data_IF_620592366180
#
_entry.id   IF_620592366180
#
_cell.length_a   1.000
_cell.length_b   1.000
_cell.length_c   1.000
_cell.angle_alpha   90.00
_cell.angle_beta   90.00
_cell.angle_gamma   90.00
#
_symmetry.space_group_name_H-M   'P 1'
#
loop_
_entity.id
_entity.type
_entity.pdbx_description
1 polymer ?
#
# COMPACT_ATOMS: atom_id res chain seq x y z
N UNK A 1 64.43 22.82 -15.73
CA UNK A 1 63.81 23.74 -15.83
C UNK A 1 62.65 23.52 -16.85
N UNK A 2 61.18 23.79 -16.50
CA UNK A 2 60.31 24.69 -15.69
C UNK A 2 59.09 23.18 -15.60
N UNK A 3 58.42 23.45 -14.52
CA UNK A 3 56.99 22.60 -14.36
C UNK A 3 56.06 23.92 -14.53
N UNK A 4 55.37 23.76 -16.04
CA UNK A 4 54.54 23.99 -16.11
C UNK A 4 52.95 24.19 -15.22
N UNK A 5 52.64 25.76 -14.77
CA UNK A 5 51.76 25.10 -13.59
C UNK A 5 50.16 24.90 -14.30
N UNK A 6 48.97 24.07 -13.70
CA UNK A 6 47.95 24.02 -14.58
C UNK A 6 47.26 25.64 -14.65
N UNK A 7 46.11 25.60 -15.54
CA UNK A 7 45.19 26.89 -15.39
C UNK A 7 44.08 26.61 -14.53
N UNK A 8 43.81 28.23 -13.60
CA UNK A 8 42.80 27.82 -12.96
C UNK A 8 41.46 28.11 -13.32
N UNK A 9 40.26 27.43 -12.30
CA UNK A 9 39.49 26.84 -12.85
C UNK A 9 38.33 28.29 -12.81
N UNK A 10 38.05 29.24 -13.87
CA UNK A 10 37.00 30.18 -14.54
C UNK A 10 35.90 29.64 -13.25
N UNK A 11 35.22 30.16 -12.65
CA UNK A 11 34.30 30.19 -12.10
C UNK A 11 33.63 31.50 -12.78
N UNK A 12 32.23 30.91 -13.45
CA UNK A 12 31.08 31.94 -14.04
C UNK A 12 30.23 32.25 -13.13
N UNK A 13 30.09 34.05 -13.71
CA UNK A 13 29.24 34.65 -12.48
C UNK A 13 27.64 33.90 -12.30
N UNK A 14 27.46 33.88 -11.18
CA UNK A 14 26.09 33.32 -10.86
C UNK A 14 25.05 34.17 -11.34
N UNK A 15 24.01 32.99 -11.69
CA UNK A 15 22.49 33.34 -12.31
C UNK A 15 21.75 34.67 -12.17
N UNK A 16 21.58 35.76 -12.40
CA UNK A 16 21.09 37.09 -11.72
C UNK A 16 19.38 35.85 -11.60
N UNK A 17 18.86 36.04 -10.23
CA UNK A 17 17.86 35.44 -9.59
C UNK A 17 16.52 36.57 -10.06
N UNK A 18 15.81 36.17 -10.33
CA UNK A 18 14.83 37.34 -11.30
C UNK A 18 14.02 37.48 -9.63
N UNK A 19 13.34 38.80 -10.08
CA UNK A 19 13.02 39.52 -8.72
C UNK A 19 12.04 39.41 -7.78
N UNK A 20 11.35 38.53 -8.56
CA UNK A 20 10.24 37.90 -7.49
C UNK A 20 10.54 36.95 -6.54
N UNK A 21 11.62 36.72 -6.83
CA UNK A 21 12.45 35.33 -6.21
C UNK A 21 13.05 35.79 -4.81
N UNK A 22 12.91 37.45 -4.42
CA UNK A 22 13.60 37.84 -3.54
C UNK A 22 12.88 38.26 -2.19
N UNK A 23 13.18 38.04 -1.09
CA UNK A 23 12.80 37.79 0.37
C UNK A 23 11.42 39.29 0.53
N UNK A 24 12.03 39.92 -0.34
CA UNK A 24 11.25 41.03 -0.37
C UNK A 24 10.18 41.07 -0.68
N UNK A 25 10.00 40.75 -2.11
CA UNK A 25 8.67 40.23 -3.01
C UNK A 25 8.23 39.16 -2.63
N UNK A 26 8.34 38.09 -1.74
CA UNK A 26 7.81 37.16 -0.90
C UNK A 26 6.78 37.76 0.62
N UNK A 27 7.24 38.66 1.02
CA UNK A 27 6.91 38.98 2.28
C UNK A 27 5.50 39.87 2.01
N UNK A 28 5.86 41.06 0.50
CA UNK A 28 4.25 42.05 -0.05
C UNK A 28 3.31 40.87 -0.66
N UNK A 29 3.62 39.74 -1.18
CA UNK A 29 2.24 38.68 -1.26
C UNK A 29 2.05 38.22 -0.17
N UNK A 30 2.62 38.02 0.66
CA UNK A 30 2.02 37.00 1.98
C UNK A 30 0.80 37.89 2.62
N UNK A 31 1.38 39.33 2.69
CA UNK A 31 0.79 40.69 3.24
C UNK A 31 -0.55 40.82 2.42
N UNK A 32 -0.38 41.19 1.20
CA UNK A 32 -1.64 41.34 0.18
C UNK A 32 -2.35 39.80 -0.22
N UNK A 33 -2.12 38.73 0.44
CA UNK A 33 -2.82 37.34 0.61
C UNK A 33 -3.81 37.90 2.39
N UNK A 34 -3.26 38.24 2.68
CA UNK A 34 -3.83 38.24 4.24
C UNK A 34 -4.59 39.31 4.49
N UNK A 35 -4.60 40.36 3.62
CA UNK A 35 -5.71 41.38 3.61
C UNK A 35 -6.78 41.02 2.74
N UNK A 36 -6.57 40.30 1.45
CA UNK A 36 -7.41 39.61 0.82
C UNK A 36 -8.07 38.89 1.57
N UNK A 37 -8.14 37.95 2.46
CA UNK A 37 -9.03 37.13 3.72
C UNK A 37 -9.40 37.63 4.32
N UNK A 38 -9.19 39.10 4.91
CA UNK A 38 -10.16 39.78 5.58
C UNK A 38 -11.20 40.17 4.89
N UNK A 39 -11.28 40.57 3.13
CA UNK A 39 -12.28 41.09 2.98
C UNK A 39 -13.34 39.98 2.57
N UNK A 40 -13.03 38.58 2.08
CA UNK A 40 -13.82 37.76 1.46
C UNK A 40 -13.39 36.38 2.46
N UNK A 41 -13.99 36.28 3.44
CA UNK A 41 -13.56 35.00 3.71
C UNK A 41 -14.21 33.69 3.19
N UNK A 42 -14.74 33.62 2.07
CA UNK A 42 -14.81 32.10 1.09
C UNK A 42 -13.82 31.75 0.63
N UNK A 43 -13.78 32.98 -0.18
CA UNK A 43 -12.40 33.36 -1.20
C UNK A 43 -10.67 32.45 -0.79
N UNK A 44 -10.61 33.21 0.52
CA UNK A 44 -9.17 33.12 1.46
C UNK A 44 -9.69 31.28 1.58
N UNK A 45 -10.47 30.74 2.49
CA UNK A 45 -10.65 29.33 2.28
C UNK A 45 -10.68 28.28 0.92
N UNK A 46 -11.53 28.82 -0.08
CA UNK A 46 -10.69 28.37 -1.52
C UNK A 46 -9.10 28.08 -1.82
N UNK A 47 -8.94 29.57 -1.87
CA UNK A 47 -7.48 29.74 -2.31
C UNK A 47 -6.32 28.82 -0.73
N UNK A 48 -6.86 28.43 0.03
CA UNK A 48 -5.80 27.61 1.17
C UNK A 48 -6.21 26.78 0.89
N UNK A 49 -7.17 25.93 0.59
CA UNK A 49 -7.22 24.29 0.00
C UNK A 49 -6.44 24.35 -1.44
N UNK A 50 -6.64 25.39 -2.18
CA UNK A 50 -5.71 25.26 -3.43
C UNK A 50 -4.25 25.36 -3.37
N UNK A 51 -3.99 26.35 -2.41
CA UNK A 51 -2.52 25.91 -2.10
C UNK A 51 -1.69 25.14 -1.60
N UNK A 52 -2.81 24.03 -0.99
CA UNK A 52 -2.37 22.67 -0.30
C UNK A 52 -2.76 21.50 -1.58
N UNK A 53 -3.33 21.81 -2.00
CA UNK A 53 -4.27 20.92 -3.51
C UNK A 53 -2.43 21.01 -4.26
N UNK A 54 -2.11 22.49 -4.59
CA UNK A 54 -0.79 22.61 -5.38
C UNK A 54 0.73 22.19 -4.94
N UNK A 55 0.49 22.26 -3.63
CA UNK A 55 1.68 21.70 -2.83
C UNK A 55 2.03 20.03 -2.79
N UNK A 56 0.89 19.28 -3.21
CA UNK A 56 0.45 18.40 -3.13
C UNK A 56 0.77 17.68 -4.72
N UNK A 57 0.15 17.96 -5.66
CA UNK A 57 0.05 18.11 -6.92
C UNK A 57 1.14 17.88 -7.93
N UNK A 58 2.19 19.51 -6.92
CA UNK A 58 3.60 19.81 -7.86
C UNK A 58 4.60 18.86 -7.39
N UNK A 59 4.14 17.92 -6.99
CA UNK A 59 5.18 17.12 -5.89
C UNK A 59 5.56 15.95 -6.42
N UNK A 60 4.93 15.24 -8.07
CA UNK A 60 4.86 14.35 -8.68
C UNK A 60 6.42 14.30 -9.74
N UNK A 61 7.37 14.20 -8.81
CA UNK A 61 9.02 14.97 -9.51
C UNK A 61 10.04 15.03 -8.46
N UNK A 62 10.90 14.24 -8.31
CA UNK A 62 12.06 14.11 -7.54
C UNK A 62 12.77 15.69 -7.54
N UNK A 63 13.41 15.88 -6.08
CA UNK A 63 14.17 16.46 -5.59
C UNK A 63 13.57 17.67 -4.89
N UNK A 64 12.70 17.75 -3.65
CA UNK A 64 13.10 18.67 -2.24
C UNK A 64 13.33 17.80 -0.89
N UNK A 65 14.17 18.85 -0.41
CA UNK A 65 15.09 18.37 0.93
C UNK A 65 14.38 18.20 1.70
N UNK A 66 12.71 17.86 2.07
CA UNK A 66 12.12 17.82 3.43
C UNK A 66 11.20 16.94 2.92
N UNK A 67 11.70 16.32 4.48
CA UNK A 67 10.85 14.81 4.86
C UNK A 67 10.13 14.91 4.69
N UNK A 68 8.71 13.78 4.74
CA UNK A 68 7.75 13.49 4.65
C UNK A 68 6.54 14.65 5.74
N UNK A 69 7.37 13.62 6.71
CA UNK A 69 6.96 13.75 8.66
C UNK A 69 7.06 15.80 9.01
N UNK A 70 8.20 16.00 8.19
CA UNK A 70 8.28 17.87 8.64
C UNK A 70 7.11 18.70 7.56
N UNK A 71 6.42 17.68 6.59
CA UNK A 71 5.27 17.77 5.94
C UNK A 71 4.28 18.25 6.51
N UNK A 72 4.12 16.92 7.23
CA UNK A 72 2.84 16.64 8.04
C UNK A 72 3.20 17.40 9.14
N UNK A 73 3.89 17.57 10.06
CA UNK A 73 4.26 18.67 10.92
C UNK A 73 3.60 19.96 10.50
N UNK A 74 3.92 20.40 9.42
CA UNK A 74 3.60 21.97 9.31
C UNK A 74 2.20 21.70 9.14
N UNK A 75 1.54 20.98 8.15
CA UNK A 75 0.15 21.42 8.12
C UNK A 75 -0.87 21.21 9.51
N UNK A 76 -0.16 20.10 10.18
CA UNK A 76 -0.97 20.05 11.38
C UNK A 76 -1.24 21.11 12.56
N UNK A 77 0.56 21.57 12.38
CA UNK A 77 0.34 23.26 12.99
C UNK A 77 -0.05 24.53 12.94
N UNK A 78 -0.11 24.60 11.03
CA UNK A 78 -1.07 25.42 10.75
C UNK A 78 -2.52 25.42 11.47
N UNK A 79 -3.07 24.19 11.31
CA UNK A 79 -4.28 24.03 11.29
C UNK A 79 -4.77 23.67 12.69
N UNK A 80 -4.13 23.80 13.80
CA UNK A 80 -4.24 23.65 15.26
C UNK A 80 -4.30 25.81 15.19
N UNK A 81 -2.77 25.81 14.59
CA UNK A 81 -3.32 28.13 14.65
C UNK A 81 -4.72 28.12 14.24
N UNK A 82 -5.13 27.87 13.42
CA UNK A 82 -6.51 28.56 12.38
C UNK A 82 -7.65 27.84 13.67
N UNK A 83 -7.43 26.37 14.64
CA UNK A 83 -8.40 26.36 15.31
C UNK A 83 -8.69 27.21 16.54
N UNK A 84 -7.24 27.79 17.16
CA UNK A 84 -7.38 28.67 17.93
C UNK A 84 -8.06 30.15 17.53
N UNK A 85 -7.49 30.54 17.04
CA UNK A 85 -7.83 31.94 15.92
C UNK A 85 -9.59 31.91 15.81
N UNK A 86 -10.30 30.84 15.44
CA UNK A 86 -11.62 30.42 15.48
C UNK A 86 -12.87 30.30 16.55
N UNK A 87 -11.84 30.73 17.80
CA UNK A 87 -11.92 30.80 19.05
C UNK A 87 -13.24 29.73 19.88
N UNK A 88 -12.74 28.49 19.01
CA UNK A 88 -13.63 27.30 19.11
C UNK A 88 -13.02 26.22 20.78
N UNK A 89 -11.83 27.09 21.50
CA UNK A 89 -11.39 26.69 22.57
C UNK A 89 -12.04 27.24 23.84
N UNK A 90 -12.80 27.61 23.98
CA UNK A 90 -12.83 28.10 25.31
C UNK A 90 -14.08 27.11 26.44
N UNK A 91 -13.15 26.63 27.45
CA UNK A 91 -13.66 25.84 28.64
C UNK A 91 -15.04 26.55 29.65
N UNK A 92 -16.29 26.50 28.84
CA UNK A 92 -17.62 26.56 29.62
C UNK A 92 -17.79 26.53 30.78
N UNK A 93 -17.86 27.70 31.41
CA UNK A 93 -18.20 28.02 32.83
C UNK A 93 -19.95 28.25 33.02
N UNK A 94 -20.66 27.46 33.77
CA UNK A 94 -22.16 27.57 34.27
C UNK A 94 -22.27 28.98 34.35
N UNK A 95 -23.87 29.26 34.21
CA UNK A 95 -24.68 30.28 35.24
C UNK A 95 -26.24 29.72 34.92
N UNK A 96 -26.56 29.68 36.39
CA UNK A 96 -28.06 28.98 35.99
C UNK A 96 -28.68 30.63 36.29
N UNK A 97 -30.22 30.22 36.40
CA UNK A 97 -31.25 31.59 37.00
C UNK A 97 -31.48 32.47 35.43
N UNK A 98 -32.79 32.94 35.32
CA UNK A 98 -34.49 32.18 36.54
C UNK A 98 -35.62 33.03 34.95
N UNK A 99 -36.83 32.22 35.16
CA UNK A 99 -38.25 32.52 35.46
C UNK A 99 -39.06 33.64 34.98
N UNK A 100 -40.38 33.53 34.67
CA UNK A 100 -41.57 33.79 34.76
C UNK A 100 -41.98 34.06 33.05
N UNK A 101 -42.84 34.12 32.86
CA UNK A 101 -44.65 33.18 33.37
C UNK A 101 -45.75 33.90 32.32
N UNK A 102 -46.84 32.74 32.35
CA UNK A 102 -48.15 33.48 31.49
C UNK A 102 -48.56 33.55 30.52
N UNK A 103 -49.45 32.51 30.18
CA UNK A 103 -50.43 31.74 28.88
C UNK A 103 -51.53 32.89 28.91
N UNK A 104 -52.55 33.44 27.56
CA UNK A 104 -53.33 32.15 27.36
C UNK A 104 -53.33 32.02 25.82
N UNK A 105 -54.26 31.06 25.02
CA UNK A 105 -55.29 30.65 24.32
C UNK A 105 -55.19 30.90 22.75
N UNK A 106 -55.56 29.58 22.36
CA UNK A 106 -56.16 29.50 21.21
C UNK A 106 -56.44 28.35 20.49
N UNK A 107 -57.49 27.55 20.57
CA UNK A 107 -58.17 26.36 20.03
C UNK A 107 -57.92 26.01 18.37
N UNK A 108 -57.56 24.89 17.99
CA UNK A 108 -57.82 24.16 16.52
C UNK A 108 -57.95 22.96 16.78
N UNK A 109 -58.96 22.20 16.54
CA UNK A 109 -59.00 20.96 16.95
C UNK A 109 -58.81 20.48 15.21
N UNK A 110 -57.62 19.33 15.29
CA UNK A 110 -57.67 18.42 13.88
C UNK A 110 -57.68 17.34 14.20
N UNK A 111 -58.50 16.34 13.67
CA UNK A 111 -58.94 15.35 13.41
C UNK A 111 -57.91 14.05 14.05
N UNK A 112 -57.83 13.64 14.70
CA UNK A 112 -56.73 12.02 14.73
C UNK A 112 -56.99 11.17 13.90
N UNK A 113 -55.85 10.72 13.10
CA UNK A 113 -56.07 9.38 12.70
C UNK A 113 -55.83 8.33 13.27
N UNK A 114 -56.86 7.20 13.10
CA UNK A 114 -56.38 6.29 14.46
C UNK A 114 -55.26 5.70 14.28
N UNK A 115 -54.42 5.86 15.11
CA UNK A 115 -53.35 4.92 15.46
C UNK A 115 -53.19 3.34 15.53
N UNK A 116 -52.99 2.99 14.60
CA UNK A 116 -52.48 1.33 14.34
C UNK A 116 -52.12 1.22 15.68
N UNK A 117 -53.04 -0.17 15.72
CA UNK A 117 -52.62 -0.73 17.03
C UNK A 117 -51.10 -0.96 17.19
N UNK A 118 -50.43 -1.37 18.44
CA UNK A 118 -48.80 -1.44 18.45
C UNK A 118 -48.82 -3.21 17.61
N UNK A 119 -47.81 -2.90 16.91
CA UNK A 119 -47.47 -4.06 15.74
C UNK A 119 -46.66 -4.55 17.27
N UNK A 120 -46.89 -5.94 17.04
CA UNK A 120 -46.23 -6.79 18.44
C UNK A 120 -44.32 -6.18 18.43
N UNK A 121 -43.87 -5.97 19.02
CA UNK A 121 -42.47 -5.85 19.59
C UNK A 121 -42.00 -6.07 18.34
N UNK A 122 -40.97 -5.78 17.65
CA UNK A 122 -40.05 -7.09 16.51
C UNK A 122 -39.15 -7.77 17.55
N UNK A 123 -39.34 -9.14 17.34
CA UNK A 123 -38.19 -10.02 18.37
C UNK A 123 -36.87 -10.05 17.49
N UNK A 124 -36.21 -10.11 18.55
CA UNK A 124 -34.29 -10.06 18.83
C UNK A 124 -34.55 -11.04 17.96
N UNK A 125 -33.80 -11.00 16.24
CA UNK A 125 -33.01 -11.99 15.42
C UNK A 125 -31.37 -12.20 15.99
N UNK A 126 -31.43 -13.36 15.28
CA UNK A 126 -29.75 -13.26 15.43
C UNK A 126 -28.94 -12.81 14.81
N UNK A 127 -28.05 -12.55 15.39
CA UNK A 127 -26.89 -11.61 13.83
C UNK A 127 -25.83 -11.82 14.35
N UNK A 128 -25.15 -13.36 14.76
CA UNK A 128 -24.04 -13.86 14.42
C UNK A 128 -23.57 -14.06 13.13
N UNK A 129 -22.66 -13.25 12.76
CA UNK A 129 -21.61 -13.35 11.38
C UNK A 129 -22.40 -11.93 10.42
N UNK A 130 -23.20 -11.33 10.91
CA UNK A 130 -23.80 -10.30 10.63
C UNK A 130 -22.74 -8.44 10.91
N UNK A 131 -22.65 -7.59 10.31
CA UNK A 131 -21.62 -6.68 10.69
C UNK A 131 -22.35 -6.09 11.68
N UNK A 132 -22.16 -5.36 12.97
CA UNK A 132 -22.30 -4.60 13.83
C UNK A 132 -23.34 -3.46 14.22
N UNK A 133 -23.18 -3.05 12.87
CA UNK A 133 -23.76 -1.78 12.69
C UNK A 133 -25.53 -2.02 11.92
N UNK A 134 -25.58 -3.34 11.53
CA UNK A 134 -26.89 -3.94 11.24
C UNK A 134 -27.81 -4.48 12.32
N UNK A 135 -26.19 -5.12 13.23
CA UNK A 135 -26.89 -5.87 14.60
C UNK A 135 -27.71 -4.62 15.50
N UNK A 136 -26.57 -3.76 15.78
CA UNK A 136 -27.35 -2.62 16.79
C UNK A 136 -28.51 -1.94 15.94
N UNK A 137 -28.80 -1.69 14.81
CA UNK A 137 -29.95 -1.02 14.14
C UNK A 137 -31.39 -1.80 14.49
N UNK A 138 -31.15 -3.37 14.11
CA UNK A 138 -32.07 -4.16 14.46
C UNK A 138 -32.41 -4.55 15.75
N UNK A 139 -31.73 -4.50 16.83
CA UNK A 139 -31.49 -4.69 18.21
C UNK A 139 -32.49 -3.35 18.67
N UNK A 140 -31.73 -1.79 18.66
CA UNK A 140 -32.53 -0.99 19.13
C UNK A 140 -34.26 -1.34 18.38
N UNK A 141 -34.38 -1.53 17.00
CA UNK A 141 -35.54 -1.43 16.38
C UNK A 141 -36.67 -2.82 16.90
N UNK A 142 -36.44 -3.42 17.70
CA UNK A 142 -36.58 -4.47 17.97
C UNK A 142 -36.91 -4.13 19.88
N UNK A 143 -36.40 -2.69 20.17
CA UNK A 143 -36.94 -2.40 21.73
C UNK A 143 -35.45 -2.54 22.77
N UNK A 144 -34.62 -3.22 22.49
CA UNK A 144 -33.30 -3.88 23.60
C UNK A 144 -32.27 -2.56 23.72
N UNK A 145 -31.65 -2.64 24.60
CA UNK A 145 -30.54 -1.43 24.80
C UNK A 145 -29.41 -2.18 24.53
N UNK A 146 -28.61 -1.37 23.78
CA UNK A 146 -27.54 -2.44 22.92
C UNK A 146 -25.98 -2.25 23.47
N UNK A 147 -25.30 -3.31 24.12
CA UNK A 147 -23.94 -3.15 24.24
C UNK A 147 -22.89 -3.27 23.15
N UNK A 148 -21.75 -4.11 23.12
CA UNK A 148 -20.91 -4.63 22.69
C UNK A 148 -19.24 -4.56 22.97
N UNK A 149 -18.81 -5.88 22.93
CA UNK A 149 -17.27 -5.24 23.28
C UNK A 149 -16.07 -6.38 21.98
N UNK A 150 -15.45 -6.22 22.40
CA UNK A 150 -14.38 -7.37 21.79
C UNK A 150 -14.68 -8.63 21.73
N UNK A 151 -14.66 -9.44 21.16
CA UNK A 151 -15.00 -11.30 21.55
C UNK A 151 -13.48 -11.74 21.15
N UNK A 152 -12.72 -11.02 21.26
CA UNK A 152 -10.99 -11.68 21.34
C UNK A 152 -10.36 -11.59 22.85
N UNK A 153 -9.51 -11.94 22.82
CA UNK A 153 -8.74 -11.73 24.30
C UNK A 153 -8.43 -10.72 24.58
N UNK A 154 -8.06 -9.68 23.17
CA UNK A 154 -7.22 -8.64 23.44
C UNK A 154 -8.31 -7.59 24.11
N UNK A 155 -9.22 -7.69 24.21
CA UNK A 155 -10.70 -6.65 25.02
C UNK A 155 -10.39 -5.33 24.02
N UNK A 156 -10.44 -5.22 22.52
CA UNK A 156 -10.45 -3.62 21.98
C UNK A 156 -11.52 -2.87 21.99
N UNK A 157 -11.15 -1.69 22.09
CA UNK A 157 -12.26 -0.94 21.69
C UNK A 157 -13.13 -0.70 20.68
N UNK A 158 -14.12 -1.07 20.94
CA UNK A 158 -15.34 -1.35 19.37
C UNK A 158 -15.83 0.17 18.83
N UNK A 159 -14.55 0.47 18.23
CA UNK A 159 -14.67 1.84 17.19
C UNK A 159 -15.19 1.33 16.17
N UNK A 160 -15.92 2.34 15.39
CA UNK A 160 -16.60 2.34 13.91
C UNK A 160 -17.50 1.07 13.64
N UNK A 161 -18.63 0.73 13.97
CA UNK A 161 -19.83 -0.37 13.93
C UNK A 161 -19.60 -1.05 12.54
N UNK A 162 -19.26 -0.58 11.64
CA UNK A 162 -19.33 -1.05 10.22
C UNK A 162 -17.96 -1.90 10.10
N UNK A 163 -16.80 -2.12 10.92
CA UNK A 163 -15.70 -2.69 10.40
C UNK A 163 -15.47 -3.94 11.27
N UNK A 164 -17.19 -3.98 11.60
CA UNK A 164 -16.54 -5.20 13.37
C UNK A 164 -17.89 -6.57 12.71
N UNK A 165 -17.60 -7.51 13.58
CA UNK A 165 -19.09 -8.93 12.66
C UNK A 165 -19.42 -9.04 14.04
N UNK A 166 -20.36 -9.57 14.33
CA UNK A 166 -20.93 -9.98 15.33
C UNK A 166 -20.38 -11.97 15.37
N UNK A 167 -19.97 -12.23 16.53
CA UNK A 167 -19.21 -13.47 16.68
C UNK A 167 -20.66 -14.40 18.27
N UNK A 168 -20.97 -13.38 19.00
CA UNK A 168 -21.56 -13.73 19.77
C UNK A 168 -22.54 -12.67 20.13
N UNK A 169 -23.94 -13.48 20.51
CA UNK A 169 -25.13 -12.41 20.87
C UNK A 169 -25.56 -12.82 22.46
N UNK A 170 -25.46 -12.10 23.48
CA UNK A 170 -26.55 -12.05 24.86
C UNK A 170 -27.89 -11.59 25.35
N UNK A 171 -28.23 -12.01 25.25
CA UNK A 171 -29.61 -11.14 25.98
C UNK A 171 -29.63 -11.23 27.35
N UNK A 172 -30.25 -10.20 27.88
CA UNK A 172 -29.86 -9.87 29.34
C UNK A 172 -31.05 -8.81 30.44
N UNK A 173 -31.43 -8.99 31.07
CA UNK A 173 -32.64 -8.10 31.42
C UNK A 173 -31.70 -7.37 32.55
N UNK A 174 -32.20 -5.42 32.06
CA UNK A 174 -31.46 -4.63 33.04
C UNK A 174 -32.00 -4.53 34.07
N UNK A 175 -31.09 -3.67 34.73
CA UNK A 175 -31.88 -3.60 36.51
C UNK A 175 -32.99 -2.76 36.47
N UNK A 176 -33.16 -1.79 35.31
CA UNK A 176 -34.03 -0.63 35.00
C UNK A 176 -35.19 -1.86 34.63
N UNK A 177 -35.30 -2.72 34.36
CA UNK A 177 -36.72 -3.82 33.57
C UNK A 177 -36.41 -3.81 32.27
N UNK A 178 -35.18 -2.90 31.54
CA UNK A 178 -35.15 -3.24 30.05
C UNK A 178 -35.15 -4.52 29.90
N UNK A 179 -35.22 -4.75 28.27
CA UNK A 179 -34.01 -6.16 27.96
C UNK A 179 -33.09 -5.43 26.94
N UNK A 180 -31.57 -6.17 27.41
CA UNK A 180 -30.37 -5.37 26.74
C UNK A 180 -29.80 -6.41 25.77
N UNK A 181 -28.84 -6.01 25.23
CA UNK A 181 -28.42 -7.13 24.44
C UNK A 181 -26.80 -6.79 24.37
N UNK A 182 -25.94 -7.74 24.02
CA UNK A 182 -24.50 -7.63 24.20
C UNK A 182 -24.40 -8.22 23.22
N UNK A 183 -23.62 -7.58 22.21
CA UNK A 183 -22.78 -8.28 21.14
C UNK A 183 -20.85 -8.05 20.82
N UNK A 184 -20.56 -9.46 21.72
CA UNK A 184 -18.99 -9.55 21.24
C UNK A 184 -19.16 -9.79 19.72
N UNK A 185 -17.89 -8.87 19.36
CA UNK A 185 -17.89 -8.50 17.74
C UNK A 185 -16.05 -9.03 17.56
N UNK A 186 -15.66 -9.49 16.24
CA UNK A 186 -13.78 -9.46 16.17
C UNK A 186 -14.03 -8.24 15.10
N UNK A 187 -13.37 -7.51 14.96
CA UNK A 187 -12.81 -7.08 13.44
C UNK A 187 -12.92 -7.56 11.94
N UNK A 188 -13.43 -7.05 11.01
CA UNK A 188 -13.90 -7.98 9.82
C UNK A 188 -12.27 -8.21 9.33
N UNK A 189 -13.09 -10.10 8.93
CA UNK A 189 -11.89 -10.41 8.27
C UNK A 189 -10.72 -11.44 9.44
N UNK A 190 -11.34 -11.01 10.84
CA UNK A 190 -11.07 -12.01 11.73
C UNK A 190 -12.13 -12.99 12.26
N UNK A 191 -11.30 -14.53 12.03
CA UNK A 191 -12.43 -15.52 12.92
C UNK A 191 -12.82 -15.23 13.92
N UNK A 192 -14.03 -15.98 14.12
CA UNK A 192 -14.79 -15.96 15.60
C UNK A 192 -13.91 -16.93 16.90
N UNK A 193 -13.71 -16.33 17.79
CA UNK A 193 -12.82 -17.67 19.03
C UNK A 193 -14.05 -18.16 19.38
N UNK A 194 -13.64 -19.42 19.93
CA UNK A 194 -14.47 -20.39 20.33
C UNK A 194 -15.44 -19.84 21.52
N UNK A 195 -15.05 -18.97 22.34
CA UNK A 195 -15.60 -18.71 23.26
C UNK A 195 -15.72 -17.19 23.83
N UNK A 196 -16.20 -16.07 23.89
CA UNK A 196 -16.18 -14.66 24.35
C UNK A 196 -15.27 -14.40 24.90
N UNK A 197 -14.32 -13.59 24.76
CA UNK A 197 -12.97 -13.17 26.07
C UNK A 197 -11.65 -14.43 24.99
N UNK A 198 -12.06 -15.01 24.33
CA UNK A 198 -11.32 -16.10 23.97
C UNK A 198 -9.71 -15.60 22.87
N UNK A 199 -8.82 -16.77 22.35
CA UNK A 199 -8.12 -16.17 21.12
C UNK A 199 -8.23 -16.23 20.19
N UNK A 200 -8.10 -16.32 18.88
CA UNK A 200 -8.51 -15.76 17.95
C UNK A 200 -7.32 -17.20 17.16
N UNK A 201 -8.76 -17.92 16.34
CA UNK A 201 -7.98 -19.08 15.88
C UNK A 201 -7.62 -18.94 14.11
N UNK A 202 -6.25 -17.91 14.62
CA UNK A 202 -6.26 -17.84 13.26
C UNK A 202 -5.43 -18.82 12.51
N UNK A 203 -5.35 -18.97 11.24
CA UNK A 203 -4.89 -20.18 10.03
C UNK A 203 -3.41 -20.18 10.47
N UNK A 204 -2.52 -21.27 10.18
CA UNK A 204 -1.26 -21.01 10.72
C UNK A 204 -0.94 -21.56 8.80
N UNK A 205 0.69 -21.03 8.78
CA UNK A 205 1.07 -21.08 7.21
C UNK A 205 1.37 -22.75 7.31
N UNK A 206 1.31 -23.25 6.05
CA UNK A 206 1.96 -24.73 6.18
C UNK A 206 3.61 -24.82 5.39
N UNK A 207 3.86 -25.78 5.38
CA UNK A 207 5.11 -25.72 4.52
C UNK A 207 4.88 -26.06 3.37
N UNK A 208 5.39 -25.26 2.52
CA UNK A 208 4.62 -25.03 0.96
C UNK A 208 5.93 -25.19 -0.13
N UNK A 209 7.11 -24.69 1.32
CA UNK A 209 8.50 -24.50 0.11
C UNK A 209 9.06 -26.22 -0.43
N UNK A 210 9.39 -25.71 -1.98
CA UNK A 210 9.52 -27.42 -2.57
C UNK A 210 8.28 -27.53 -3.64
N UNK A 211 6.72 -27.50 -3.33
CA UNK A 211 5.80 -27.90 -3.46
C UNK A 211 5.50 -26.99 -4.96
N UNK A 212 4.84 -27.50 -6.24
CA UNK A 212 4.29 -26.65 -7.28
C UNK A 212 3.41 -25.59 -7.27
N UNK A 213 3.38 -24.55 -7.46
CA UNK A 213 1.98 -23.57 -7.33
C UNK A 213 0.91 -23.72 -7.35
N UNK A 214 0.21 -24.83 -8.09
CA UNK A 214 -0.90 -25.43 -7.68
C UNK A 214 -1.29 -26.14 -6.76
N UNK A 215 -0.45 -26.99 -6.27
CA UNK A 215 -0.20 -27.79 -4.93
C UNK A 215 0.04 -26.62 -3.91
N UNK A 216 0.75 -25.87 -3.43
CA UNK A 216 1.26 -24.85 -2.76
C UNK A 216 -0.20 -24.33 -2.51
N UNK A 217 -1.23 -23.80 -3.32
CA UNK A 217 -2.60 -22.69 -3.40
C UNK A 217 -3.43 -23.87 -2.70
N UNK A 218 -3.47 -24.72 -2.88
CA UNK A 218 -4.16 -26.19 -2.50
C UNK A 218 -4.08 -26.36 -1.24
N UNK A 219 -2.89 -26.58 -0.55
CA UNK A 219 -2.08 -26.23 0.68
C UNK A 219 -2.58 -25.09 1.74
N UNK A 220 -2.44 -24.49 1.07
CA UNK A 220 -2.68 -23.10 2.02
C UNK A 220 -4.35 -22.53 2.23
N UNK A 221 -5.05 -23.26 1.10
CA UNK A 221 -7.13 -23.17 1.17
C UNK A 221 -7.10 -24.05 1.77
N UNK A 222 -6.45 -25.02 2.42
CA UNK A 222 -6.97 -26.66 2.77
C UNK A 222 -6.51 -25.79 4.25
N UNK A 223 -5.51 -25.20 4.69
CA UNK A 223 -4.96 -24.43 5.83
C UNK A 223 -5.75 -23.26 6.41
N UNK A 224 -6.82 -22.88 5.58
CA UNK A 224 -7.58 -21.70 5.74
C UNK A 224 -7.22 -20.38 5.23
N UNK A 225 -5.86 -20.35 4.82
CA UNK A 225 -5.37 -19.13 4.33
C UNK A 225 -6.10 -18.55 3.40
N UNK A 226 -6.31 -17.24 3.61
CA UNK A 226 -7.21 -16.20 2.73
C UNK A 226 -6.35 -16.50 1.55
N UNK A 227 -6.91 -16.81 0.30
CA UNK A 227 -5.66 -16.83 -0.95
C UNK A 227 -5.69 -15.26 -1.55
N UNK A 228 -6.91 -14.10 -1.66
CA UNK A 228 -6.42 -12.88 -1.81
C UNK A 228 -5.57 -12.09 -1.66
N UNK A 229 -4.83 -12.78 -0.30
CA UNK A 229 -3.70 -12.11 0.04
C UNK A 229 -2.18 -12.96 -0.01
N UNK A 230 -2.13 -13.94 -1.08
CA UNK A 230 -1.02 -13.97 -1.31
C UNK A 230 -0.47 -13.84 -2.80
N UNK A 231 0.83 -12.91 -2.41
CA UNK A 231 1.46 -12.02 -2.84
C UNK A 231 2.56 -13.10 -4.19
N UNK A 232 2.93 -13.10 -5.02
CA UNK A 232 4.09 -13.78 -5.98
C UNK A 232 5.48 -13.07 -6.02
N UNK A 233 5.98 -13.56 -6.44
CA UNK A 233 7.65 -12.70 -6.42
C UNK A 233 8.58 -13.62 -7.19
N UNK A 234 9.60 -13.13 -8.31
CA UNK A 234 10.45 -14.32 -8.58
C UNK A 234 11.14 -14.42 -7.78
N UNK A 235 12.24 -15.58 -7.42
CA UNK A 235 13.31 -15.91 -6.72
C UNK A 235 14.64 -14.92 -7.74
N UNK A 236 15.00 -14.91 -8.96
CA UNK A 236 15.64 -14.93 -10.06
C UNK A 236 15.87 -13.17 -10.07
N UNK A 237 16.68 -12.71 -10.52
CA UNK A 237 17.28 -11.60 -10.86
C UNK A 237 16.94 -11.17 -12.72
N UNK A 238 16.78 -12.10 -13.40
CA UNK A 238 16.56 -11.89 -14.59
C UNK A 238 14.86 -12.35 -15.38
N UNK A 239 13.98 -12.84 -14.79
CA UNK A 239 13.02 -12.78 -14.76
C UNK A 239 11.73 -12.02 -14.20
N UNK A 240 10.89 -11.81 -14.60
CA UNK A 240 9.85 -11.18 -14.31
C UNK A 240 8.83 -12.19 -13.07
N UNK A 241 8.83 -11.25 -12.19
CA UNK A 241 7.38 -11.94 -11.18
C UNK A 241 6.14 -12.42 -11.68
N UNK A 242 6.06 -13.85 -11.63
CA UNK A 242 4.32 -14.09 -12.68
C UNK A 242 3.24 -13.79 -11.96
N UNK A 243 2.25 -13.41 -13.08
CA UNK A 243 0.84 -13.35 -12.33
C UNK A 243 0.18 -14.05 -11.67
N UNK A 244 -0.46 -14.26 -11.16
CA UNK A 244 -1.20 -15.53 -10.85
C UNK A 244 -1.93 -15.88 -11.50
N UNK A 245 -2.64 -15.71 -12.38
CA UNK A 245 -3.13 -16.30 -13.62
C UNK A 245 -1.68 -17.01 -14.42
N UNK A 246 -0.84 -16.75 -14.94
CA UNK A 246 0.33 -16.94 -15.40
C UNK A 246 1.04 -18.38 -14.59
N UNK A 247 0.69 -18.15 -13.39
CA UNK A 247 1.49 -19.38 -12.44
C UNK A 247 0.33 -20.35 -12.34
N UNK A 248 -1.02 -20.32 -12.27
CA UNK A 248 -1.98 -20.81 -12.55
C UNK A 248 -1.88 -22.05 -13.87
N UNK A 249 -1.24 -21.00 -14.99
CA UNK A 249 -2.00 -22.03 -16.26
C UNK A 249 -0.82 -22.60 -16.29
N UNK A 250 0.36 -22.34 -16.04
CA UNK A 250 1.53 -23.11 -15.72
C UNK A 250 2.15 -23.95 -14.60
N UNK A 251 1.23 -24.11 -13.85
CA UNK A 251 1.40 -24.38 -11.95
C UNK A 251 2.37 -25.43 -11.95
N UNK A 252 2.34 -26.50 -12.51
CA UNK A 252 3.63 -28.01 -12.43
C UNK A 252 4.74 -27.32 -12.43
N UNK A 253 5.19 -26.00 -13.52
CA UNK A 253 6.57 -25.34 -13.88
C UNK A 253 6.45 -24.44 -12.98
N UNK A 254 5.71 -23.93 -12.15
CA UNK A 254 6.29 -22.93 -11.01
C UNK A 254 6.70 -23.47 -9.62
N UNK A 255 7.46 -23.59 -9.21
CA UNK A 255 8.09 -23.59 -7.99
C UNK A 255 8.11 -22.96 -6.79
N UNK A 256 7.57 -23.27 -5.26
CA UNK A 256 7.92 -22.20 -4.40
C UNK A 256 9.55 -22.31 -4.19
N UNK A 257 10.00 -21.21 -3.97
CA UNK A 257 11.69 -21.52 -3.28
C UNK A 257 11.64 -20.88 -1.96
N UNK A 258 10.84 -19.79 -1.91
CA UNK A 258 10.64 -19.05 0.11
C UNK A 258 9.24 -18.83 -0.07
N UNK A 259 8.65 -18.85 0.95
CA UNK A 259 7.62 -18.91 1.85
C UNK A 259 7.51 -17.65 2.77
N UNK A 260 7.16 -16.33 3.32
CA UNK A 260 6.54 -16.14 3.97
C UNK A 260 5.16 -15.99 4.40
N UNK A 261 4.52 -15.68 5.37
CA UNK A 261 5.53 -16.29 6.71
C UNK A 261 6.35 -17.85 6.51
N UNK A 262 7.26 -17.86 7.43
CA UNK A 262 7.58 -19.44 7.27
C UNK A 262 6.79 -20.71 7.41
N UNK A 263 6.89 -21.73 7.85
CA UNK A 263 6.13 -22.73 8.59
C UNK A 263 5.97 -22.70 9.61
N UNK A 264 4.37 -22.86 10.13
CA UNK A 264 3.81 -22.68 11.47
C UNK A 264 3.27 -20.88 11.90
N UNK A 265 3.92 -20.58 10.90
CA UNK A 265 3.66 -18.97 10.76
C UNK A 265 2.12 -18.48 11.42
N UNK A 266 1.65 -17.41 12.32
CA UNK A 266 0.40 -17.01 12.37
C UNK A 266 0.16 -16.30 11.11
N UNK A 267 -1.06 -16.56 10.38
CA UNK A 267 -1.60 -15.89 9.18
C UNK A 267 -2.37 -14.99 9.96
N UNK A 268 -2.52 -14.00 10.29
CA UNK A 268 -3.36 -12.66 10.50
C UNK A 268 -4.28 -11.95 9.73
N UNK A 269 -5.00 -10.96 10.32
CA UNK A 269 -5.83 -10.22 9.50
C UNK A 269 -5.06 -8.73 8.75
N UNK A 270 -4.06 -8.92 9.17
CA UNK A 270 -2.84 -7.76 8.27
C UNK A 270 -1.66 -8.73 7.66
N UNK A 271 -1.28 -9.72 7.84
CA UNK A 271 -0.32 -10.97 7.07
C UNK A 271 -0.79 -10.84 5.54
N UNK A 272 0.46 -10.63 4.99
CA UNK A 272 0.62 -10.94 3.64
C UNK A 272 1.49 -12.13 3.41
N UNK A 273 1.17 -13.32 2.77
CA UNK A 273 1.30 -14.41 2.15
C UNK A 273 2.47 -13.99 1.36
N UNK A 274 3.94 -14.52 1.06
CA UNK A 274 4.39 -14.30 -0.07
C UNK A 274 5.54 -15.75 -0.38
N UNK A 275 5.13 -16.00 -1.76
CA UNK A 275 5.16 -17.29 -2.55
C UNK A 275 6.42 -16.58 -3.17
N UNK A 276 7.80 -17.05 -3.26
CA UNK A 276 8.84 -16.37 -4.25
C UNK A 276 8.96 -17.80 -5.27
N UNK A 277 8.73 -17.45 -6.58
CA UNK A 277 8.62 -18.42 -7.40
C UNK A 277 9.53 -19.01 -7.98
N UNK A 278 10.12 -20.00 -8.49
CA UNK A 278 11.26 -20.31 -9.37
C UNK A 278 10.38 -21.34 -10.75
N UNK A 279 10.64 -20.86 -11.95
CA UNK A 279 9.95 -21.43 -13.28
C UNK A 279 10.84 -22.64 -13.81
N UNK A 280 10.93 -23.92 -13.30
CA UNK A 280 11.46 -24.71 -14.20
C UNK A 280 10.72 -25.96 -15.06
N UNK A 281 10.86 -25.97 -16.73
CA UNK A 281 10.35 -26.66 -16.99
C UNK A 281 11.41 -27.67 -17.57
N UNK A 282 11.14 -28.96 -19.26
CA UNK A 282 12.29 -29.82 -18.78
C UNK A 282 13.14 -28.72 -19.62
N UNK A 283 13.06 -28.15 -20.08
CA UNK A 283 14.25 -26.90 -21.29
C UNK A 283 15.09 -26.12 -19.83
N UNK A 284 14.62 -26.28 -18.95
CA UNK A 284 15.54 -25.31 -17.89
C UNK A 284 17.06 -25.97 -17.23
N UNK A 285 18.25 -25.01 -17.68
CA UNK A 285 19.11 -24.83 -17.20
C UNK A 285 19.24 -25.57 -15.96
N UNK A 286 18.45 -24.70 -14.68
CA UNK A 286 18.58 -24.69 -13.34
C UNK A 286 17.37 -25.05 -12.62
N UNK A 287 17.57 -26.36 -12.26
CA UNK A 287 16.78 -27.25 -12.07
C UNK A 287 16.07 -27.13 -10.11
N UNK A 288 16.65 -26.17 -9.86
CA UNK A 288 16.60 -25.94 -8.19
C UNK A 288 16.26 -24.61 -7.63
N UNK A 289 16.05 -24.54 -6.82
CA UNK A 289 16.04 -23.27 -5.56
C UNK A 289 16.67 -22.79 -5.54
N UNK A 290 17.62 -21.36 -5.30
CA UNK A 290 18.88 -20.89 -5.51
C UNK A 290 18.55 -20.34 -3.34
N UNK A 291 20.21 -20.62 -3.09
CA UNK A 291 20.21 -20.58 -1.87
C UNK A 291 19.53 -19.22 -1.09
N UNK A 292 19.47 -17.92 -1.57
CA UNK A 292 18.96 -16.87 -1.59
C UNK A 292 18.39 -16.13 -2.34
N UNK A 293 17.22 -15.30 -2.09
CA UNK A 293 16.52 -15.00 -3.68
C UNK A 293 17.54 -13.38 -3.82
N UNK A 294 17.00 -13.34 -5.50
CA UNK A 294 17.85 -11.91 -5.68
C UNK A 294 19.12 -12.34 -6.01
N UNK A 295 19.97 -13.42 -5.60
CA UNK A 295 21.72 -13.49 -5.80
C UNK A 295 22.05 -13.90 -7.34
N UNK A 296 20.84 -14.66 -7.77
CA UNK A 296 21.40 -15.31 -8.84
C UNK A 296 20.59 -14.98 -10.24
N UNK A 297 20.93 -15.56 -11.22
CA UNK A 297 20.06 -15.50 -12.50
C UNK A 297 19.52 -16.99 -13.02
N UNK A 298 18.25 -16.50 -13.62
CA UNK A 298 18.08 -18.52 -13.73
C UNK A 298 18.78 -18.73 -15.07
N UNK A 299 18.80 -17.92 -16.01
CA UNK A 299 20.25 -17.90 -17.31
C UNK A 299 21.66 -17.79 -16.71
N UNK A 300 22.51 -18.64 -16.53
CA UNK A 300 23.74 -18.27 -16.58
C UNK A 300 24.38 -16.99 -16.88
N UNK A 301 24.25 -17.03 -18.39
CA UNK A 301 24.62 -15.97 -19.11
C UNK A 301 24.17 -14.64 -19.27
N UNK A 302 23.01 -14.64 -18.80
CA UNK A 302 23.01 -12.81 -17.87
C UNK A 302 23.68 -12.47 -16.78
N UNK A 303 24.14 -13.53 -16.03
CA UNK A 303 24.86 -13.17 -14.78
C UNK A 303 26.26 -12.38 -15.50
N UNK A 304 26.80 -11.00 -15.43
CA UNK A 304 27.72 -10.04 -15.63
C UNK A 304 29.36 -10.75 -15.66
N UNK A 305 29.13 -11.80 -14.66
CA UNK A 305 30.70 -12.28 -13.75
C UNK A 305 30.36 -13.15 -14.49
N UNK A 306 29.14 -13.85 -15.37
CA UNK A 306 29.53 -15.34 -16.42
C UNK A 306 30.86 -15.62 -17.41
N UNK A 307 31.62 -16.74 -16.93
CA UNK A 307 32.19 -17.27 -17.76
C UNK A 307 32.24 -18.40 -18.16
N UNK A 308 31.92 -17.98 -19.53
CA UNK A 308 31.55 -19.43 -20.10
C UNK A 308 32.37 -20.70 -19.98
N UNK A 309 32.10 -21.84 -19.58
CA UNK A 309 33.20 -22.88 -19.66
C UNK A 309 33.65 -23.54 -20.82
N UNK A 310 35.10 -23.12 -20.96
CA UNK A 310 35.88 -23.21 -22.15
C UNK A 310 35.63 -24.99 -22.45
N UNK A 311 35.50 -25.03 -23.78
CA UNK A 311 35.73 -26.39 -24.02
C UNK A 311 37.14 -26.91 -24.55
N UNK A 312 36.95 -27.47 -23.65
CA UNK A 312 38.26 -28.60 -23.06
C UNK A 312 38.35 -29.42 -24.41
N UNK A 313 39.11 -28.94 -25.83
CA UNK A 313 39.59 -29.23 -26.64
C UNK A 313 41.60 -28.81 -26.32
N UNK A 314 42.00 -29.90 -25.78
CA UNK A 314 43.37 -29.25 -25.48
C UNK A 314 43.92 -29.75 -27.25
N UNK A 315 44.64 -28.48 -26.98
CA UNK A 315 45.71 -28.05 -28.21
C UNK A 315 46.72 -27.03 -27.14
N UNK A 316 48.14 -27.65 -27.34
CA UNK A 316 49.10 -26.49 -26.79
C UNK A 316 49.35 -26.40 -28.12
N UNK A 317 49.77 -24.51 -28.29
CA UNK A 317 50.80 -24.07 -28.97
C UNK A 317 50.93 -22.40 -28.31
N UNK A 318 52.20 -22.42 -28.49
CA UNK A 318 52.98 -20.99 -28.37
C UNK A 318 52.89 -19.53 -29.30
N UNK A 319 52.69 -18.52 -28.87
CA UNK A 319 53.01 -17.64 -29.37
C UNK A 319 52.38 -16.68 -30.68
N UNK A 320 51.94 -15.99 -31.21
CA UNK A 320 52.82 -14.85 -31.52
C UNK A 320 51.51 -13.33 -31.53
N UNK A 321 51.89 -12.67 -31.66
CA UNK A 321 51.29 -11.11 -31.45
C UNK A 321 51.02 -10.96 -33.57
N UNK A 322 50.33 -10.61 -33.73
CA UNK A 322 49.60 -10.78 -35.23
C UNK A 322 48.58 -9.71 -35.06
N UNK A 323 48.26 -8.94 -35.01
CA UNK A 323 47.43 -7.66 -35.78
C UNK A 323 46.69 -8.56 -37.18
N UNK A 324 45.15 -8.86 -36.99
CA UNK A 324 44.55 -8.53 -38.70
C UNK A 324 42.89 -8.43 -38.32
N UNK A 325 42.51 -7.28 -38.47
CA UNK A 325 41.09 -6.85 -38.72
C UNK A 325 40.24 -7.71 -39.42
N UNK A 326 39.19 -8.40 -38.76
CA UNK A 326 37.99 -9.30 -39.70
C UNK A 326 37.15 -9.39 -38.80
N UNK A 327 36.55 -8.31 -38.81
CA UNK A 327 35.38 -8.40 -38.12
C UNK A 327 34.20 -9.19 -38.31
N UNK A 328 33.96 -10.26 -38.24
CA UNK A 328 32.69 -11.19 -38.43
C UNK A 328 31.19 -10.49 -38.34
N UNK A 329 30.74 -10.01 -38.86
CA UNK A 329 29.13 -9.26 -37.96
C UNK A 329 28.75 -10.38 -37.65
N UNK A 330 28.35 -10.50 -36.21
CA UNK A 330 27.45 -11.66 -35.55
C UNK A 330 26.03 -10.66 -35.74
N UNK A 331 25.20 -11.85 -36.21
CA UNK A 331 23.78 -11.44 -36.68
C UNK A 331 23.20 -10.72 -35.30
N UNK A 332 22.60 -9.77 -35.02
CA UNK A 332 21.27 -9.36 -34.23
C UNK A 332 20.24 -8.76 -34.40
N UNK A 333 19.87 -8.67 -33.25
CA UNK A 333 17.93 -8.26 -33.11
C UNK A 333 18.15 -6.97 -32.96
N UNK A 334 17.43 -6.49 -33.90
CA UNK A 334 17.04 -4.63 -33.99
C UNK A 334 16.24 -4.36 -32.80
N UNK A 335 16.37 -3.81 -31.86
CA UNK A 335 16.33 -3.10 -30.57
C UNK A 335 15.89 -3.71 -29.19
N UNK A 336 17.01 -4.97 -29.61
CA UNK A 336 17.34 -5.72 -28.59
C UNK A 336 18.41 -4.81 -27.57
N UNK A 337 18.51 -5.22 -26.19
CA UNK A 337 19.94 -4.88 -25.11
C UNK A 337 20.68 -5.73 -26.03
N UNK A 338 22.17 -4.73 -25.78
CA UNK A 338 23.60 -5.15 -26.46
C UNK A 338 24.54 -4.64 -25.31
N UNK A 339 25.61 -5.30 -25.31
CA UNK A 339 26.75 -4.90 -24.53
C UNK A 339 28.25 -5.43 -25.51
N UNK A 340 29.07 -4.48 -25.79
CA UNK A 340 28.99 -3.67 -24.85
C UNK A 340 29.02 -2.00 -25.98
N UNK A 341 28.51 -1.02 -25.26
CA UNK A 341 28.46 0.43 -26.00
C UNK A 341 29.34 0.30 -26.96
N UNK A 342 28.91 0.35 -28.43
CA UNK A 342 29.68 0.68 -29.58
C UNK A 342 29.84 -1.26 -30.45
N UNK A 343 29.54 -2.26 -30.05
CA UNK A 343 29.78 -3.09 -30.55
C UNK A 343 28.82 -3.23 -32.13
N UNK A 344 28.95 -3.65 -33.13
CA UNK A 344 28.63 -3.27 -34.03
C UNK A 344 27.91 -4.77 -34.62
N UNK A 345 26.94 -4.94 -35.36
CA UNK A 345 25.84 -6.52 -35.83
C UNK A 345 25.31 -6.19 -36.97
N UNK A 346 24.93 -7.46 -37.47
CA UNK A 346 23.80 -6.93 -38.87
C UNK A 346 22.97 -7.85 -38.66
N UNK A 347 21.43 -7.35 -38.77
CA UNK A 347 20.16 -7.35 -39.11
C UNK A 347 20.00 -7.36 -40.61
N UNK A 348 19.32 -8.44 -40.97
CA UNK A 348 18.83 -8.79 -42.45
C UNK A 348 19.54 -7.44 -43.11
N UNK A 349 20.94 -7.61 -43.26
CA UNK A 349 21.89 -7.02 -44.14
C UNK A 349 22.15 -5.45 -44.11
N UNK A 350 21.65 -5.20 -43.13
CA UNK A 350 21.88 -3.56 -42.67
C UNK A 350 22.99 -3.99 -41.17
N UNK A 351 23.66 -2.78 -41.16
CA UNK A 351 24.21 -2.46 -40.08
C UNK A 351 23.72 -2.25 -38.63
N UNK A 352 24.31 -2.64 -37.49
CA UNK A 352 23.55 -2.09 -36.36
C UNK A 352 24.60 -1.76 -35.16
N UNK A 353 24.30 -0.62 -34.56
CA UNK A 353 25.41 -0.18 -33.86
C UNK A 353 24.67 -0.41 -32.60
N UNK A 354 25.27 -0.37 -31.37
CA UNK A 354 25.08 -0.59 -29.84
C UNK A 354 24.96 0.69 -29.15
N UNK A 355 24.47 1.32 -28.85
CA UNK A 355 24.39 3.03 -28.70
C UNK A 355 22.81 3.38 -28.13
N UNK A 356 22.94 3.90 -26.77
CA UNK A 356 21.75 4.42 -26.41
C UNK A 356 21.91 4.95 -24.85
N UNK A 357 21.10 6.19 -24.52
CA UNK A 357 21.52 6.69 -23.14
C UNK A 357 21.04 6.13 -21.88
N UNK A 358 21.39 5.61 -20.85
CA UNK A 358 21.08 4.62 -20.53
C UNK A 358 21.47 3.00 -20.65
N UNK A 359 20.44 1.83 -20.86
CA UNK A 359 20.46 0.53 -21.19
C UNK A 359 21.12 0.69 -22.90
N UNK A 360 22.00 0.47 -23.24
CA UNK A 360 22.28 -0.06 -24.72
C UNK A 360 21.44 -1.17 -25.50
N UNK A 361 21.03 -0.78 -26.95
CA UNK A 361 20.29 -1.19 -27.85
C UNK A 361 20.76 -1.19 -29.11
N UNK A 362 20.65 -2.49 -29.82
CA UNK A 362 20.73 -2.24 -30.99
C UNK A 362 20.38 -1.64 -32.02
N UNK A 363 20.68 -0.38 -32.53
CA UNK A 363 20.03 0.57 -33.10
C UNK A 363 20.72 0.84 -34.80
N UNK A 364 19.86 0.65 -35.88
CA UNK A 364 20.90 0.78 -36.87
C UNK A 364 21.46 2.55 -36.92
#
# INVERSE_FOLDING_TARGET
MAYGQPPYPYTPPPPLRPWWQTSGARLAFIGAAAVIIAIVEALGILFMFASIAMIWISTGGLRHPWRVWQRIAATVGTLLLCLIVAGIAHPVKKKDDAKAAATPAATSVSKVPETPAPAAAPQLSDYTGKALSEARKGAEAAGYTVGNRDASSESRGVVLAANWTVCFQKVSDLADGKKGVDFSVVKEGEPCPKEDGGALPWPVMPDVVGATYNKAMADLKAAGVPLDRVKLEDVYLDTDTPTAEQAAKDGEEWHVCFQDPGKDGKVTSTTTVRLDLGKWSDASLVKKCPAAKGTTYQIPANDPDYKRPGTSTGDDDSSTSGGSTGGGAKTVNPGSFCSPAGAVGTANGKTYTCKGPGQNRWRQ
#
